data_IF_212888585373
#
_entry.id   IF_212888585373
#
_cell.length_a   1.000
_cell.length_b   1.000
_cell.length_c   1.000
_cell.angle_alpha   90.00
_cell.angle_beta   90.00
_cell.angle_gamma   90.00
#
_symmetry.space_group_name_H-M   'P 1'
#
loop_
_entity.id
_entity.type
_entity.pdbx_description
1 polymer ?
#
# COMPACT_ATOMS: atom_id res chain seq x y z
N UNK A 1 -5.40 -15.85 48.33
CA UNK A 1 -6.38 -16.45 47.14
C UNK A 1 -6.87 -15.40 46.24
N UNK A 2 -5.84 -13.88 45.52
CA UNK A 2 -5.99 -13.02 45.21
C UNK A 2 -5.30 -12.95 43.81
N UNK A 3 -5.18 -14.23 42.71
CA UNK A 3 -4.26 -14.47 41.72
C UNK A 3 -4.84 -14.37 40.79
N UNK A 4 -5.79 -14.87 40.63
CA UNK A 4 -7.05 -15.39 39.59
C UNK A 4 -7.50 -14.08 38.90
N UNK A 5 -7.35 -13.00 39.45
CA UNK A 5 -8.04 -11.52 38.81
C UNK A 5 -7.21 -10.70 37.83
N UNK A 6 -6.12 -10.76 37.85
CA UNK A 6 -5.53 -10.17 36.76
C UNK A 6 -5.07 -10.76 35.58
N UNK A 7 -5.84 -11.90 35.22
CA UNK A 7 -5.42 -12.99 33.89
C UNK A 7 -6.48 -12.83 33.21
N UNK A 8 -7.62 -12.09 34.01
CA UNK A 8 -8.96 -11.88 33.02
C UNK A 8 -8.83 -10.43 32.03
N UNK A 9 -8.08 -9.66 32.54
CA UNK A 9 -7.68 -8.21 32.03
C UNK A 9 -6.44 -8.43 30.60
N UNK A 10 -5.73 -9.19 30.58
CA UNK A 10 -4.92 -8.82 29.81
C UNK A 10 -5.37 -10.14 28.87
N UNK A 11 -6.54 -10.65 28.60
CA UNK A 11 -6.85 -11.88 27.66
C UNK A 11 -8.39 -10.66 26.80
N UNK A 12 -8.59 -9.47 27.58
CA UNK A 12 -9.45 -9.07 26.57
C UNK A 12 -9.02 -7.61 25.98
N UNK A 13 -7.92 -7.49 26.41
CA UNK A 13 -6.89 -6.26 25.66
C UNK A 13 -6.18 -6.67 24.17
N UNK A 14 -5.97 -7.84 23.80
CA UNK A 14 -5.28 -8.71 22.89
C UNK A 14 -5.66 -8.56 21.77
N UNK A 15 -7.55 -8.97 21.69
CA UNK A 15 -8.09 -9.13 20.52
C UNK A 15 -8.54 -7.40 19.44
N UNK A 16 -8.64 -6.79 20.14
CA UNK A 16 -8.70 -5.31 19.54
C UNK A 16 -7.64 -4.85 18.77
N UNK A 17 -6.39 -4.97 18.97
CA UNK A 17 -5.28 -4.76 17.61
C UNK A 17 -5.29 -4.87 16.69
N UNK A 18 -5.62 -6.85 16.87
CA UNK A 18 -5.50 -7.58 15.76
C UNK A 18 -6.53 -7.64 14.82
N UNK A 19 -7.42 -7.19 15.20
CA UNK A 19 -8.38 -6.65 14.18
C UNK A 19 -8.69 -5.42 13.49
N UNK A 20 -8.12 -4.47 14.13
CA UNK A 20 -8.22 -2.99 13.71
C UNK A 20 -6.97 -3.09 12.87
N UNK A 21 -5.85 -3.99 13.04
CA UNK A 21 -4.70 -4.34 11.80
C UNK A 21 -5.06 -5.01 10.55
N UNK A 22 -6.29 -5.94 10.72
CA UNK A 22 -6.88 -7.02 9.89
C UNK A 22 -7.95 -6.14 8.96
N UNK A 23 -8.73 -5.26 9.87
CA UNK A 23 -9.57 -4.72 9.06
C UNK A 23 -9.23 -3.23 7.95
N UNK A 24 -7.54 -2.92 8.63
CA UNK A 24 -7.06 -2.06 7.60
C UNK A 24 -6.56 -2.86 6.51
N UNK A 25 -5.48 -3.74 6.57
CA UNK A 25 -5.17 -4.78 5.49
C UNK A 25 -6.42 -5.46 4.39
N UNK A 26 -7.42 -5.94 4.86
CA UNK A 26 -8.59 -6.18 4.21
C UNK A 26 -9.08 -5.21 3.16
N UNK A 27 -9.00 -3.77 3.55
CA UNK A 27 -9.59 -3.11 2.71
C UNK A 27 -8.94 -2.51 1.47
N UNK A 28 -7.65 -3.31 1.21
CA UNK A 28 -6.80 -3.04 0.21
C UNK A 28 -7.87 -4.22 -0.99
N UNK A 29 -8.14 -5.26 -0.69
CA UNK A 29 -8.58 -6.06 -1.57
C UNK A 29 -10.07 -6.04 -2.14
N UNK A 30 -10.59 -5.37 -2.30
CA UNK A 30 -11.44 -5.24 -3.55
C UNK A 30 -11.04 -5.88 -4.96
N UNK A 31 -11.25 -6.86 -5.66
CA UNK A 31 -10.94 -7.36 -6.53
C UNK A 31 -12.77 -7.29 -7.04
N UNK A 32 -12.64 -6.69 -8.65
CA UNK A 32 -13.88 -6.96 -9.04
C UNK A 32 -15.04 -6.39 -9.17
N UNK A 33 -15.15 -5.22 -9.67
CA UNK A 33 -16.37 -4.61 -10.45
C UNK A 33 -16.54 -3.19 -10.58
N UNK A 34 -15.11 -2.10 -10.52
CA UNK A 34 -15.05 -1.02 -11.07
C UNK A 34 -15.01 -1.07 -12.42
N UNK A 35 -16.34 -1.14 -13.08
CA UNK A 35 -16.41 0.09 -14.36
C UNK A 35 -15.80 0.92 -14.02
N UNK A 36 -14.92 1.22 -14.80
CA UNK A 36 -14.05 2.21 -14.98
C UNK A 36 -14.72 3.86 -14.70
N UNK A 37 -14.08 4.39 -13.86
CA UNK A 37 -14.96 5.62 -13.48
C UNK A 37 -14.57 6.32 -14.90
N UNK A 38 -15.73 6.80 -15.34
CA UNK A 38 -15.83 7.14 -17.33
C UNK A 38 -15.49 8.89 -17.34
N UNK A 39 -14.56 9.11 -15.61
CA UNK A 39 -14.86 10.69 -15.59
C UNK A 39 -13.13 10.82 -15.08
N UNK A 40 -11.88 9.73 -15.61
CA UNK A 40 -10.93 10.51 -14.99
C UNK A 40 -10.72 11.63 -15.47
N UNK A 41 -10.92 13.00 -14.85
CA UNK A 41 -10.04 14.27 -14.93
C UNK A 41 -8.65 14.47 -15.58
N UNK A 42 -7.98 13.63 -15.52
CA UNK A 42 -6.29 13.12 -15.50
C UNK A 42 -6.30 13.02 -16.96
N UNK A 43 -5.67 13.50 -17.94
CA UNK A 43 -4.89 13.06 -19.24
C UNK A 43 -4.81 11.83 -19.51
N UNK A 44 -4.92 11.14 -20.39
CA UNK A 44 -5.07 9.71 -20.10
C UNK A 44 -3.01 9.69 -20.96
N UNK A 45 -2.45 8.83 -20.37
CA UNK A 45 -0.93 8.45 -19.57
C UNK A 45 -1.18 6.88 -21.31
N UNK A 46 0.01 7.49 -22.10
CA UNK A 46 0.06 6.06 -23.32
C UNK A 46 0.63 4.96 -22.48
N UNK A 47 0.29 3.88 -22.75
CA UNK A 47 0.83 2.37 -22.28
C UNK A 47 2.14 2.74 -22.15
N UNK A 48 2.92 3.39 -22.77
CA UNK A 48 4.70 3.10 -22.87
C UNK A 48 5.17 3.98 -21.91
N UNK A 49 4.72 5.37 -21.88
CA UNK A 49 4.64 6.09 -20.68
C UNK A 49 4.38 5.47 -19.40
N UNK A 50 3.43 4.73 -19.24
CA UNK A 50 2.74 3.75 -17.73
C UNK A 50 4.19 2.84 -17.61
N UNK A 51 4.42 1.85 -18.28
CA UNK A 51 5.43 1.12 -18.66
C UNK A 51 6.73 1.53 -17.68
N UNK A 52 7.22 3.04 -18.22
CA UNK A 52 8.48 3.88 -17.63
C UNK A 52 7.95 3.91 -16.34
N UNK A 53 6.95 4.39 -15.84
CA UNK A 53 6.78 4.71 -14.70
C UNK A 53 6.82 3.34 -13.64
N UNK A 54 6.28 2.34 -14.26
CA UNK A 54 6.01 1.06 -13.11
C UNK A 54 7.66 0.53 -13.28
N UNK A 55 8.54 0.36 -14.23
CA UNK A 55 9.68 0.26 -14.52
C UNK A 55 10.36 0.83 -12.94
N UNK A 56 10.46 2.22 -13.41
CA UNK A 56 11.19 3.65 -12.38
C UNK A 56 10.61 3.39 -10.56
N UNK A 57 9.57 2.75 -10.33
CA UNK A 57 8.36 2.65 -9.35
C UNK A 57 9.38 1.05 -8.66
N UNK A 58 9.65 -0.01 -9.53
CA UNK A 58 9.70 -1.19 -9.02
C UNK A 58 11.36 -1.20 -8.87
N UNK A 59 12.13 -0.20 -9.31
CA UNK A 59 13.54 0.17 -9.32
C UNK A 59 14.11 0.82 -8.01
N UNK A 60 13.03 2.02 -8.11
CA UNK A 60 13.00 2.74 -6.07
C UNK A 60 12.32 1.48 -5.27
N UNK A 61 11.24 1.04 -5.08
CA UNK A 61 11.09 0.06 -4.14
C UNK A 61 12.23 -1.03 -3.99
N UNK A 62 12.93 -1.62 -4.68
CA UNK A 62 14.29 -2.57 -4.60
C UNK A 62 15.13 -1.73 -3.95
N UNK A 63 15.47 -0.77 -4.55
CA UNK A 63 16.42 0.00 -3.94
C UNK A 63 16.24 0.45 -2.48
N UNK A 64 14.89 0.80 -1.79
CA UNK A 64 14.54 1.08 -0.83
C UNK A 64 14.28 -0.18 0.33
N UNK A 65 14.05 -1.52 -0.77
CA UNK A 65 14.24 -2.57 0.15
C UNK A 65 15.51 -3.05 0.72
N UNK A 66 16.45 -2.83 -0.09
CA UNK A 66 17.79 -2.59 0.07
C UNK A 66 18.60 -1.86 1.39
N UNK A 67 17.60 -0.76 2.24
CA UNK A 67 18.19 0.18 2.61
C UNK A 67 18.44 1.27 1.74
N UNK A 68 18.61 1.16 0.78
CA UNK A 68 19.07 2.65 -0.22
C UNK A 68 17.99 3.54 -0.12
N UNK A 69 18.00 4.28 0.89
CA UNK A 69 17.21 5.83 1.22
C UNK A 69 15.86 5.65 0.97
N UNK A 70 15.02 6.53 1.48
CA UNK A 70 13.53 6.97 0.91
C UNK A 70 13.81 7.44 -1.00
N UNK A 71 13.29 6.35 -1.70
CA UNK A 71 12.97 7.26 -2.80
C UNK A 71 11.86 8.08 -3.03
N UNK A 72 11.64 9.38 -3.47
CA UNK A 72 10.84 10.22 -2.98
C UNK A 72 9.63 10.27 -4.74
N UNK A 73 8.76 9.83 -5.26
CA UNK A 73 8.36 9.85 -6.08
C UNK A 73 8.55 10.97 -7.49
N UNK A 74 8.98 10.73 -8.25
CA UNK A 74 9.44 12.26 -9.34
C UNK A 74 8.53 12.97 -9.87
N UNK A 75 7.15 12.55 -10.00
CA UNK A 75 6.17 13.06 -10.52
C UNK A 75 5.36 13.84 -10.06
N UNK A 76 4.70 14.99 -10.35
CA UNK A 76 3.75 15.78 -9.74
C UNK A 76 2.73 15.47 -8.78
N UNK A 77 2.09 15.65 -7.54
CA UNK A 77 0.86 15.17 -7.11
C UNK A 77 0.05 15.81 -8.20
N UNK A 78 -1.13 15.07 -7.73
CA UNK A 78 -2.31 14.78 -8.53
C UNK A 78 -2.05 14.28 -10.23
N UNK A 79 -1.18 14.08 -10.55
CA UNK A 79 -0.89 13.11 -11.62
C UNK A 79 -1.79 11.77 -12.11
N UNK A 80 -1.82 10.98 -13.05
CA UNK A 80 -2.09 9.98 -13.10
C UNK A 80 -0.76 9.06 -12.92
N UNK A 81 0.64 9.65 -13.21
CA UNK A 81 2.06 9.13 -13.37
C UNK A 81 2.12 9.44 -11.91
N UNK A 82 1.77 10.09 -11.14
CA UNK A 82 2.10 10.28 -9.63
C UNK A 82 1.33 8.81 -8.94
N UNK A 83 -0.03 8.81 -9.72
CA UNK A 83 -0.65 7.61 -8.82
C UNK A 83 -0.26 6.69 -9.20
N UNK A 84 -0.05 5.87 -10.48
CA UNK A 84 0.91 5.21 -11.17
C UNK A 84 1.99 4.52 -10.00
N UNK A 85 2.83 5.28 -10.04
CA UNK A 85 4.37 5.42 -9.50
C UNK A 85 3.81 4.63 -8.28
N UNK A 86 3.39 5.12 -7.14
CA UNK A 86 3.08 5.02 -6.06
C UNK A 86 2.30 3.96 -5.50
N UNK A 87 1.54 3.59 -6.63
CA UNK A 87 0.53 2.29 -6.54
C UNK A 87 1.52 1.18 -6.98
N UNK A 88 2.16 0.98 -7.90
CA UNK A 88 3.11 0.33 -7.93
C UNK A 88 4.32 -0.17 -7.12
N UNK A 89 4.81 0.80 -6.42
CA UNK A 89 6.03 1.28 -5.32
C UNK A 89 5.59 0.53 -4.55
N UNK A 90 4.05 1.26 -3.77
CA UNK A 90 4.03 0.36 -2.68
C UNK A 90 3.38 -1.63 -2.64
N UNK A 91 3.14 -1.34 -4.29
CA UNK A 91 2.67 -2.80 -4.12
C UNK A 91 4.35 -4.05 -4.04
N UNK A 92 5.19 -3.63 -4.74
CA UNK A 92 6.49 -4.02 -4.67
C UNK A 92 7.15 -4.25 -3.48
N UNK A 93 7.11 -3.18 -2.48
CA UNK A 93 7.83 -2.92 -1.63
C UNK A 93 7.26 -3.86 -0.81
N UNK A 94 5.46 -4.10 -0.62
CA UNK A 94 4.91 -5.17 -0.16
C UNK A 94 5.48 -6.31 0.19
N UNK A 95 5.56 -6.66 -1.53
CA UNK A 95 5.90 -8.20 -1.79
C UNK A 95 7.09 -8.36 -1.40
N UNK A 96 8.26 -7.54 -1.71
CA UNK A 96 9.43 -7.50 -1.17
C UNK A 96 10.47 -7.71 0.49
N UNK A 97 8.80 -6.84 1.53
CA UNK A 97 8.97 -7.19 2.92
C UNK A 97 8.32 -8.28 3.63
N UNK A 98 7.23 -9.23 3.17
CA UNK A 98 6.75 -9.96 3.26
C UNK A 98 7.47 -11.74 3.39
#
# INVERSE_FOLDING_TARGET
>A
MHYFDLLWLILLGGAGAAAVFFAVGLRRRQPLLQRPPRDSSLPPISSDDAQRIFAQARSAAMERARGHGDPRNPYPTGTRAHILWETEFCTVLMDLTH
#
